data_IF_250720987375
#
_entry.id   IF_250720987375
#
_cell.length_a   1.000
_cell.length_b   1.000
_cell.length_c   1.000
_cell.angle_alpha   90.00
_cell.angle_beta   90.00
_cell.angle_gamma   90.00
#
_symmetry.space_group_name_H-M   'P 1'
#
loop_
_entity.id
_entity.type
_entity.pdbx_description
1 polymer ?
#
# COMPACT_ATOMS: atom_id res chain seq x y z
N UNK A 1 10.76 17.30 31.47
CA UNK A 1 11.63 16.25 30.90
C UNK A 1 10.75 15.04 29.89
N UNK A 2 9.58 14.82 30.93
CA UNK A 2 8.42 13.91 30.50
C UNK A 2 7.27 14.54 28.98
N UNK A 3 7.80 15.88 28.97
CA UNK A 3 6.70 16.47 28.33
C UNK A 3 6.97 17.45 27.05
N UNK A 4 8.27 17.10 27.29
CA UNK A 4 9.19 17.16 25.82
C UNK A 4 9.76 16.17 24.71
N UNK A 5 9.68 14.83 25.69
CA UNK A 5 9.60 13.57 24.79
C UNK A 5 7.69 13.28 24.28
N UNK A 6 6.77 14.31 24.91
CA UNK A 6 5.62 13.49 24.65
C UNK A 6 5.43 14.26 23.01
N UNK A 7 5.85 15.51 23.39
CA UNK A 7 5.86 16.79 22.30
C UNK A 7 7.00 15.99 20.85
N UNK A 8 7.83 15.69 20.93
CA UNK A 8 8.72 15.10 19.97
C UNK A 8 7.45 13.78 19.60
N UNK A 9 7.65 13.01 20.41
CA UNK A 9 5.84 12.19 19.52
C UNK A 9 5.08 12.17 18.86
N UNK A 10 4.37 13.27 19.52
CA UNK A 10 3.09 13.84 18.80
C UNK A 10 3.44 14.45 17.85
N UNK A 11 4.68 14.85 17.41
CA UNK A 11 5.38 16.02 15.84
C UNK A 11 5.75 14.53 15.19
N UNK A 12 6.08 13.76 15.36
CA UNK A 12 6.54 12.95 14.51
C UNK A 12 5.50 11.93 14.44
N UNK A 13 4.68 11.77 15.10
CA UNK A 13 3.23 10.91 14.89
C UNK A 13 2.43 11.41 13.67
N UNK A 14 2.02 12.94 13.65
CA UNK A 14 1.47 13.69 12.97
C UNK A 14 2.02 13.86 11.86
N UNK A 15 3.76 13.68 11.52
CA UNK A 15 4.52 13.36 10.24
C UNK A 15 4.37 12.23 9.28
N UNK A 16 4.48 11.58 10.10
CA UNK A 16 3.99 10.60 9.73
C UNK A 16 2.88 10.56 9.32
N UNK A 17 1.90 10.44 10.20
CA UNK A 17 0.30 10.30 9.25
C UNK A 17 0.14 11.31 8.85
N UNK A 18 0.48 12.66 8.23
CA UNK A 18 0.68 13.73 7.02
C UNK A 18 0.54 12.86 5.64
N UNK A 19 2.49 12.09 5.48
CA UNK A 19 3.42 11.61 4.59
C UNK A 19 2.36 10.68 4.40
N UNK A 20 2.17 9.69 5.31
CA UNK A 20 1.19 8.89 4.63
C UNK A 20 -0.18 8.91 4.16
N UNK A 21 -1.24 9.77 4.60
CA UNK A 21 -2.23 10.01 3.75
C UNK A 21 -1.85 10.96 2.21
N UNK A 22 -0.70 11.65 2.15
CA UNK A 22 -0.46 12.46 1.01
C UNK A 22 0.08 11.17 -0.38
N UNK A 23 0.71 10.22 0.63
CA UNK A 23 1.24 8.61 -0.13
C UNK A 23 -0.26 8.36 -0.89
N UNK A 24 -0.99 7.60 0.28
CA UNK A 24 -1.81 6.96 0.37
C UNK A 24 -3.03 7.83 -1.01
N UNK A 25 -2.98 9.13 -1.22
CA UNK A 25 -3.77 9.94 -1.86
C UNK A 25 -3.29 9.76 -3.15
N UNK A 26 -1.91 9.79 -3.35
CA UNK A 26 -1.24 10.23 -4.73
C UNK A 26 -1.12 8.92 -5.31
N UNK A 27 -1.21 7.12 -4.57
CA UNK A 27 -1.48 5.56 -5.10
C UNK A 27 -2.86 5.43 -5.67
N UNK A 28 -3.65 5.94 -4.77
CA UNK A 28 -4.97 6.32 -5.12
C UNK A 28 -5.51 6.72 -6.63
N UNK A 29 -4.70 7.73 -6.94
CA UNK A 29 -4.69 8.45 -8.18
C UNK A 29 -4.38 7.83 -9.18
N UNK A 30 -2.87 7.30 -8.49
CA UNK A 30 -2.81 6.60 -9.82
C UNK A 30 -3.58 5.14 -10.17
N UNK A 31 -3.48 4.44 -8.98
CA UNK A 31 -4.92 3.41 -9.73
C UNK A 31 -6.18 4.14 -10.41
N UNK A 32 -6.88 5.20 -10.02
CA UNK A 32 -7.90 5.71 -11.21
C UNK A 32 -7.52 5.91 -12.31
N UNK A 33 -6.32 6.55 -12.55
CA UNK A 33 -5.74 6.48 -13.81
C UNK A 33 -5.44 5.45 -14.58
N UNK A 34 -5.21 4.41 -13.85
CA UNK A 34 -5.28 3.16 -14.74
C UNK A 34 -6.23 2.47 -14.97
N UNK A 35 -7.49 2.67 -13.74
CA UNK A 35 -8.41 2.07 -14.54
C UNK A 35 -9.64 2.55 -15.15
N UNK A 36 -9.48 4.39 -15.29
CA UNK A 36 -10.24 5.17 -15.74
C UNK A 36 -10.17 4.10 -17.67
N UNK A 37 -9.01 3.89 -17.91
CA UNK A 37 -8.56 3.14 -19.34
C UNK A 37 -9.59 2.01 -19.58
N UNK A 38 -10.58 1.16 -18.42
CA UNK A 38 -11.26 0.07 -18.11
C UNK A 38 -12.43 0.66 -18.30
N UNK A 39 -13.19 2.02 -18.03
CA UNK A 39 -14.22 2.31 -18.26
C UNK A 39 -14.97 2.33 -19.67
N UNK A 40 -16.14 1.37 -19.37
CA UNK A 40 -17.27 0.89 -20.27
C UNK A 40 -16.94 -0.78 -21.14
N UNK A 41 -15.39 -1.22 -20.48
CA UNK A 41 -15.48 -2.96 -20.28
C UNK A 41 -16.91 -3.18 -19.59
N UNK A 42 -17.84 -3.76 -20.49
CA UNK A 42 -18.67 -4.58 -19.87
C UNK A 42 -19.70 -3.85 -19.10
N UNK A 43 -19.62 -4.06 -17.50
CA UNK A 43 -20.61 -3.08 -16.70
C UNK A 43 -19.46 -2.64 -15.63
N UNK A 44 -18.54 -2.07 -15.78
CA UNK A 44 -17.68 -1.89 -15.13
C UNK A 44 -17.50 0.14 -14.87
N UNK A 45 -18.36 0.54 -14.02
CA UNK A 45 -18.94 1.89 -14.32
C UNK A 45 -17.92 2.34 -13.33
N UNK A 46 -17.83 3.47 -13.19
CA UNK A 46 -17.30 4.76 -12.52
C UNK A 46 -17.24 4.41 -11.01
N UNK A 47 -18.40 3.76 -10.62
CA UNK A 47 -18.83 3.72 -9.03
C UNK A 47 -18.00 2.60 -8.95
N UNK A 48 -17.99 1.64 -9.43
CA UNK A 48 -17.38 0.20 -8.80
C UNK A 48 -15.99 0.62 -8.75
N UNK A 49 -14.65 1.55 -9.62
CA UNK A 49 -13.78 2.28 -9.80
C UNK A 49 -13.29 2.65 -8.27
N UNK A 50 -14.26 3.24 -7.86
CA UNK A 50 -14.41 4.20 -6.69
C UNK A 50 -14.35 2.96 -5.59
N UNK A 51 -14.82 2.07 -5.73
CA UNK A 51 -15.43 1.08 -4.48
C UNK A 51 -13.75 0.04 -4.44
N UNK A 52 -12.87 -0.04 -6.05
CA UNK A 52 -11.85 -1.04 -5.90
C UNK A 52 -10.81 0.08 -5.81
N UNK A 53 -10.91 1.02 -5.56
CA UNK A 53 -9.63 1.96 -5.28
C UNK A 53 -9.91 2.00 -4.04
N UNK A 54 -10.94 2.12 -3.02
CA UNK A 54 -11.12 2.52 -1.41
C UNK A 54 -10.60 1.24 -1.03
N UNK A 55 -11.23 -0.32 -1.95
CA UNK A 55 -10.57 -1.51 -1.28
C UNK A 55 -9.38 -2.08 -1.25
N UNK A 56 -8.64 -1.18 -2.08
CA UNK A 56 -7.21 -1.50 -2.81
C UNK A 56 -6.33 -0.23 -1.68
N UNK A 57 -6.59 0.66 -0.93
CA UNK A 57 -5.93 1.18 0.45
C UNK A 57 -5.48 0.58 1.22
N UNK A 58 -5.99 -0.37 1.96
CA UNK A 58 -5.57 -0.90 2.83
C UNK A 58 -3.91 -1.69 2.65
N UNK A 59 -4.12 -1.97 1.48
CA UNK A 59 -2.93 -2.78 0.32
C UNK A 59 -1.65 -1.44 0.82
N UNK A 60 -2.25 -0.63 -0.29
CA UNK A 60 -1.15 0.88 -0.32
C UNK A 60 -0.47 1.05 1.02
N UNK A 61 -1.35 0.77 2.25
CA UNK A 61 -0.96 1.91 3.34
C UNK A 61 0.58 0.36 3.89
N UNK A 62 0.10 -0.99 4.10
CA UNK A 62 0.81 -1.59 4.45
C UNK A 62 2.39 -1.55 3.73
N UNK A 63 2.34 -1.18 2.53
CA UNK A 63 3.58 -0.68 1.63
C UNK A 63 4.37 0.44 2.15
N UNK A 64 3.41 1.77 2.16
CA UNK A 64 3.87 2.98 2.57
C UNK A 64 4.25 3.34 3.86
N UNK A 65 3.98 2.68 4.76
CA UNK A 65 4.08 3.22 6.05
C UNK A 65 5.57 2.83 6.45
N UNK A 66 6.43 2.12 5.70
CA UNK A 66 8.08 1.87 5.86
C UNK A 66 8.19 3.06 5.46
N UNK A 67 8.29 4.04 4.44
CA UNK A 67 8.40 4.59 3.68
C UNK A 67 8.20 6.27 4.38
N UNK A 68 6.84 6.31 4.81
CA UNK A 68 6.39 7.51 5.25
C UNK A 68 7.13 7.62 6.88
N UNK A 69 7.64 6.45 7.73
CA UNK A 69 7.93 6.38 8.76
C UNK A 69 9.68 7.32 8.52
N UNK A 70 10.15 7.01 7.23
CA UNK A 70 11.73 7.51 7.13
C UNK A 70 11.15 9.08 6.58
N UNK A 71 10.33 8.74 5.33
CA UNK A 71 10.51 10.89 5.53
C UNK A 71 9.64 11.60 6.87
N UNK A 72 9.62 10.59 7.42
CA UNK A 72 8.09 11.85 8.70
C UNK A 72 9.23 12.03 9.86
N UNK A 73 10.36 11.29 9.86
CA UNK A 73 11.24 11.26 10.57
C UNK A 73 12.65 11.95 10.00
N UNK A 74 12.69 12.12 8.91
CA UNK A 74 13.34 13.57 8.56
C UNK A 74 12.67 14.63 8.57
N UNK A 75 11.60 14.91 8.23
CA UNK A 75 10.95 15.94 7.87
C UNK A 75 10.64 16.68 9.43
N UNK A 76 10.21 15.33 10.86
CA UNK A 76 9.94 15.87 11.59
C UNK A 76 12.16 16.51 12.41
N UNK A 77 12.67 15.95 12.14
CA UNK A 77 14.14 16.34 12.87
C UNK A 77 14.64 17.62 12.06
N UNK A 78 14.47 17.41 10.81
CA UNK A 78 14.17 18.80 9.93
C UNK A 78 13.96 19.93 10.59
N UNK A 79 12.45 19.72 11.07
CA UNK A 79 11.75 20.72 11.60
C UNK A 79 12.31 20.91 12.90
N UNK A 80 12.84 20.33 13.48
CA UNK A 80 13.06 20.63 15.04
C UNK A 80 14.43 21.62 14.84
N UNK A 81 15.11 21.56 13.79
CA UNK A 81 16.30 21.46 13.95
C UNK A 81 16.48 23.00 13.16
N UNK A 82 15.34 23.27 12.18
CA UNK A 82 15.04 24.75 11.59
C UNK A 82 14.72 25.45 12.67
N UNK A 83 13.88 25.44 13.49
CA UNK A 83 13.02 25.84 14.52
C UNK A 83 13.94 26.21 15.67
N UNK A 84 15.41 25.70 15.44
CA UNK A 84 16.47 25.50 16.52
C UNK A 84 15.59 25.36 17.95
N UNK A 85 14.39 24.22 18.15
CA UNK A 85 13.66 23.85 19.11
C UNK A 85 15.18 22.51 19.45
N UNK A 86 15.67 21.79 18.76
CA UNK A 86 16.50 20.56 18.90
C UNK A 86 18.32 21.34 19.80
N UNK A 87 18.68 22.21 19.56
CA UNK A 87 19.25 22.90 20.12
C UNK A 87 18.61 22.97 21.83
N UNK A 88 17.45 24.33 21.72
CA UNK A 88 16.94 24.18 23.18
C UNK A 88 16.73 23.04 24.15
N UNK A 89 15.97 21.96 23.49
CA UNK A 89 16.16 20.50 23.58
C UNK A 89 17.39 20.33 24.44
N UNK A 90 18.66 20.03 23.67
CA UNK A 90 19.76 20.21 23.89
C UNK A 90 20.49 20.84 25.30
N UNK A 91 20.28 21.56 24.94
CA UNK A 91 20.78 23.05 26.31
C UNK A 91 19.93 22.87 27.77
N UNK A 92 18.63 22.03 27.57
CA UNK A 92 17.63 21.83 28.54
C UNK A 92 18.03 20.04 29.34
N UNK A 93 19.19 19.84 28.55
CA UNK A 93 19.84 18.17 29.22
C UNK A 93 18.91 17.64 28.54
N UNK A 94 18.76 17.59 27.94
CA UNK A 94 17.82 16.44 26.86
C UNK A 94 19.06 15.69 25.74
N UNK A 95 19.40 14.11 25.69
CA UNK A 95 20.62 13.61 25.07
C UNK A 95 19.64 13.37 23.71
N UNK A 96 20.46 13.40 23.16
CA UNK A 96 20.18 12.39 21.52
C UNK A 96 19.71 11.19 21.39
N UNK A 97 20.26 10.74 22.45
CA UNK A 97 19.51 9.01 22.56
C UNK A 97 18.41 9.07 22.73
N UNK A 98 17.83 10.00 23.84
CA UNK A 98 16.59 10.45 24.19
C UNK A 98 14.82 10.98 22.70
N UNK A 99 15.89 11.81 22.42
CA UNK A 99 15.26 11.95 20.85
C UNK A 99 15.29 10.55 19.72
N UNK A 100 16.15 9.96 19.79
CA UNK A 100 16.26 8.77 19.25
C UNK A 100 15.03 7.98 19.48
N UNK A 101 15.10 7.29 20.25
CA UNK A 101 14.09 6.71 21.53
C UNK A 101 12.65 6.86 21.28
N UNK A 102 12.35 8.10 21.11
CA UNK A 102 11.11 9.42 20.97
C UNK A 102 10.80 8.51 19.23
N UNK A 103 11.54 8.58 18.47
CA UNK A 103 11.69 7.93 17.09
C UNK A 103 11.27 6.86 17.01
N UNK A 104 12.04 6.23 17.31
CA UNK A 104 12.09 4.48 17.37
C UNK A 104 10.94 4.27 18.01
N UNK A 105 10.19 4.39 19.11
CA UNK A 105 8.59 4.16 19.99
C UNK A 105 7.57 4.18 18.86
N UNK A 106 7.46 5.70 18.06
CA UNK A 106 6.76 5.92 17.36
C UNK A 106 6.51 5.22 15.85
N UNK A 107 7.45 4.92 15.44
CA UNK A 107 8.01 4.13 14.35
C UNK A 107 7.91 2.36 14.75
N UNK A 108 8.10 2.22 15.63
CA UNK A 108 7.42 0.73 16.43
C UNK A 108 6.17 0.49 17.07
N UNK A 109 5.59 1.32 16.66
CA UNK A 109 3.98 1.64 17.17
C UNK A 109 3.08 1.71 14.93
N UNK A 110 3.99 2.17 14.30
CA UNK A 110 3.41 2.08 13.02
C UNK A 110 3.56 0.73 12.62
N UNK A 111 5.09 0.26 13.00
CA UNK A 111 5.34 -1.26 12.46
C UNK A 111 4.15 -2.24 12.99
N UNK A 112 3.82 -2.30 13.86
CA UNK A 112 3.00 -2.95 14.81
C UNK A 112 1.95 -2.96 13.81
N UNK A 113 1.18 -1.64 13.46
CA UNK A 113 0.10 -1.41 12.68
C UNK A 113 -0.30 -1.82 11.26
N UNK A 114 1.23 -1.25 10.49
CA UNK A 114 1.53 -2.32 9.69
C UNK A 114 0.61 -3.50 8.98
N UNK A 115 1.43 -4.30 10.38
CA UNK A 115 1.39 -5.92 10.50
C UNK A 115 0.09 -6.36 10.48
N UNK A 116 -0.48 -5.60 11.43
CA UNK A 116 -1.98 -5.49 11.59
C UNK A 116 -3.12 -5.62 10.36
N UNK A 117 -2.66 -4.52 10.00
CA UNK A 117 -3.36 -3.93 8.32
C UNK A 117 -2.77 -5.09 7.24
N UNK A 118 -2.07 -5.08 7.15
CA UNK A 118 -1.38 -6.50 6.31
C UNK A 118 -1.71 -7.64 6.43
N UNK A 119 -1.61 -7.89 7.46
CA UNK A 119 -2.24 -10.14 7.40
C UNK A 119 -3.92 -9.49 7.84
N UNK A 120 -4.43 -8.77 8.53
CA UNK A 120 -5.75 -9.02 8.57
C UNK A 120 -6.65 -8.55 7.59
N UNK A 121 -6.66 -6.98 7.47
CA UNK A 121 -7.19 -6.47 6.40
C UNK A 121 -7.03 -6.66 5.02
N UNK A 122 -6.09 -6.20 4.44
CA UNK A 122 -5.25 -6.26 3.32
C UNK A 122 -5.75 -7.59 2.52
N UNK A 123 -5.51 -8.92 2.61
CA UNK A 123 -6.22 -10.36 2.24
C UNK A 123 -7.64 -10.13 1.82
N UNK A 124 -8.72 -9.79 2.94
CA UNK A 124 -9.88 -9.47 2.65
C UNK A 124 -10.49 -8.93 1.73
N UNK A 125 -9.43 -7.53 2.05
CA UNK A 125 -9.60 -6.03 1.01
C UNK A 125 -9.33 -6.38 -0.39
N UNK A 126 -7.93 -6.96 -0.26
CA UNK A 126 -7.84 -7.11 -2.34
C UNK A 126 -8.51 -8.39 -2.39
N UNK A 127 -9.32 -9.13 -2.19
CA UNK A 127 -10.14 -10.34 -2.57
C UNK A 127 -11.26 -10.15 -3.44
N UNK A 128 -11.94 -8.64 -2.31
CA UNK A 128 -12.85 -8.42 -2.90
C UNK A 128 -12.76 -7.26 -3.76
N UNK A 129 -11.80 -6.46 -3.52
CA UNK A 129 -11.52 -5.67 -4.84
C UNK A 129 -11.67 -6.43 -6.37
N UNK A 130 -10.52 -7.38 -6.28
CA UNK A 130 -10.28 -8.22 -7.61
C UNK A 130 -11.92 -8.93 -8.21
N UNK A 131 -12.38 -9.53 -6.92
CA UNK A 131 -13.53 -10.53 -7.39
C UNK A 131 -14.53 -8.56 -8.21
N UNK A 132 -14.71 -7.52 -7.46
CA UNK A 132 -15.27 -6.69 -8.22
C UNK A 132 -15.19 -6.16 -9.73
N UNK A 133 -13.71 -6.56 -9.97
CA UNK A 133 -13.16 -6.06 -10.85
C UNK A 133 -13.47 -7.54 -12.18
N UNK A 134 -13.47 -8.38 -11.67
CA UNK A 134 -13.77 -9.68 -12.17
C UNK A 134 -15.10 -9.95 -12.52
N UNK A 135 -15.86 -9.62 -11.67
CA UNK A 135 -17.50 -9.69 -12.07
C UNK A 135 -18.19 -8.72 -13.09
N UNK A 136 -17.56 -7.53 -13.01
CA UNK A 136 -17.77 -6.28 -13.45
C UNK A 136 -17.08 -6.19 -15.19
N UNK A 137 -16.05 -6.21 -15.41
CA UNK A 137 -15.19 -6.73 -16.64
C UNK A 137 -15.70 -7.74 -17.29
N UNK A 138 -16.80 -7.95 -18.65
CA UNK A 138 -17.69 -9.46 -19.05
C UNK A 138 -16.56 -10.69 -19.44
N UNK A 139 -16.12 -11.39 -18.38
CA UNK A 139 -15.26 -12.64 -18.37
C UNK A 139 -14.14 -13.02 -18.77
N UNK A 140 -13.77 -11.62 -19.83
CA UNK A 140 -11.86 -11.02 -19.55
C UNK A 140 -11.15 -11.01 -18.86
N UNK A 141 -10.79 -12.12 -17.61
CA UNK A 141 -9.87 -11.74 -17.10
C UNK A 141 -8.23 -11.73 -18.33
N UNK A 142 -8.22 -10.77 -18.88
CA UNK A 142 -6.88 -10.31 -19.31
C UNK A 142 -5.94 -10.12 -18.21
N UNK A 143 -5.44 -10.94 -17.26
CA UNK A 143 -4.39 -11.09 -17.00
C UNK A 143 -3.50 -10.64 -18.38
N UNK A 144 -2.68 -10.04 -18.10
CA UNK A 144 -1.92 -9.06 -19.04
C UNK A 144 -0.96 -10.00 -19.52
N UNK A 145 -1.35 -10.71 -19.62
CA UNK A 145 -0.47 -11.99 -20.71
C UNK A 145 -1.33 -12.43 -22.20
N UNK A 146 -1.35 -11.43 -22.82
CA UNK A 146 -1.55 -11.58 -24.34
C UNK A 146 -0.99 -13.53 -24.62
N UNK A 147 -0.06 -13.39 -24.39
CA UNK A 147 0.51 -15.17 -24.84
C UNK A 147 -0.05 -16.14 -24.05
N UNK A 148 -0.56 -16.25 -22.96
CA UNK A 148 -1.38 -16.96 -21.88
C UNK A 148 -0.60 -17.57 -21.16
N UNK A 149 -0.53 -18.59 -20.23
CA UNK A 149 0.35 -18.99 -19.70
C UNK A 149 0.73 -20.83 -19.86
N UNK A 150 2.18 -20.24 -20.47
CA UNK A 150 3.13 -21.42 -20.90
C UNK A 150 3.64 -22.50 -19.54
N UNK A 151 3.59 -23.72 -19.71
CA UNK A 151 4.06 -24.64 -18.89
C UNK A 151 4.51 -25.92 -19.81
N UNK A 152 5.63 -26.54 -19.39
CA UNK A 152 6.16 -27.67 -19.88
C UNK A 152 5.96 -28.39 -18.84
N UNK A 153 5.25 -30.11 -19.71
CA UNK A 153 4.93 -30.95 -18.87
C UNK A 153 5.95 -32.08 -19.66
N UNK A 154 7.16 -32.68 -19.04
CA UNK A 154 7.59 -33.58 -19.93
C UNK A 154 8.02 -33.40 -21.47
N UNK A 155 7.60 -33.77 -22.28
CA UNK A 155 7.93 -33.48 -23.53
C UNK A 155 6.39 -32.58 -24.37
N UNK A 156 6.10 -32.53 -23.64
CA UNK A 156 4.63 -31.19 -23.62
C UNK A 156 4.61 -29.94 -23.55
N UNK A 157 3.96 -29.11 -24.56
CA UNK A 157 3.93 -27.60 -23.86
C UNK A 157 2.72 -27.64 -23.73
N UNK A 158 1.96 -27.10 -23.07
CA UNK A 158 0.71 -26.53 -22.52
C UNK A 158 0.90 -25.12 -22.76
N UNK A 159 0.01 -24.65 -23.16
CA UNK A 159 -0.60 -23.47 -23.40
C UNK A 159 -2.38 -23.03 -22.65
N UNK A 160 -2.13 -22.06 -21.50
CA UNK A 160 -3.20 -22.10 -20.82
C UNK A 160 -4.05 -20.68 -20.72
N UNK A 161 -4.79 -20.13 -22.25
CA UNK A 161 -5.35 -19.08 -22.49
C UNK A 161 -5.53 -18.17 -21.35
N UNK A 162 -6.90 -19.35 -20.50
CA UNK A 162 -7.74 -18.37 -19.35
C UNK A 162 -7.97 -19.13 -18.55
N UNK A 163 -7.29 -18.49 -16.93
CA UNK A 163 -7.69 -19.07 -15.77
C UNK A 163 -8.65 -17.84 -15.40
N UNK A 164 -9.84 -19.29 -14.49
CA UNK A 164 -10.95 -18.73 -14.00
C UNK A 164 -10.47 -18.35 -12.58
N UNK A 165 -11.41 -17.26 -12.01
CA UNK A 165 -11.23 -17.08 -10.32
C UNK A 165 -11.39 -18.05 -9.67
N UNK A 166 -12.26 -19.12 -9.98
CA UNK A 166 -12.34 -20.65 -9.28
C UNK A 166 -11.45 -21.60 -9.58
N UNK A 167 -10.19 -21.00 -9.69
CA UNK A 167 -9.19 -21.86 -10.38
C UNK A 167 -9.21 -23.46 -11.62
N UNK A 168 -10.24 -22.64 -12.00
CA UNK A 168 -10.76 -23.30 -13.71
C UNK A 168 -9.79 -23.18 -14.84
N UNK A 169 -9.39 -24.50 -15.78
CA UNK A 169 -8.89 -23.84 -16.46
C UNK A 169 -9.38 -23.99 -17.94
N UNK A 170 -9.05 -22.96 -19.14
CA UNK A 170 -10.01 -22.47 -20.52
C UNK A 170 -9.38 -22.67 -21.23
N UNK A 171 -9.62 -22.94 -22.29
CA UNK A 171 -8.80 -23.19 -23.67
C UNK A 171 -7.42 -23.47 -23.26
N UNK A 172 -7.26 -24.56 -22.96
CA UNK A 172 -6.16 -25.47 -22.92
C UNK A 172 -5.87 -26.00 -24.21
N UNK A 173 -4.71 -25.63 -24.66
CA UNK A 173 -4.08 -25.80 -25.90
C UNK A 173 -2.39 -26.68 -25.36
N UNK A 174 -2.51 -27.93 -26.22
CA UNK A 174 -1.30 -28.71 -25.63
C UNK A 174 -0.95 -29.36 -26.90
N UNK A 175 0.58 -28.83 -27.22
CA UNK A 175 1.30 -29.26 -28.11
C UNK A 175 2.43 -30.18 -27.65
N UNK A 176 2.42 -30.97 -28.66
CA UNK A 176 3.54 -32.55 -28.60
C UNK A 176 4.79 -32.12 -29.40
#
# INVERSE_FOLDING_TARGET
KMKLARYINFEFFINISLVAIGLVFLFAFFDFLQEIGNLNSGKYDLSKIIVFITLSMPGHLYEIIPLSCLIGAMFTVGQLSGNSELVVMRTSGMSIKKIASSLILVSLFFSAMTFLVGNLITPISEKNAQQIKISSTDGSVTTDFKSGVWMKDGNNFVNIENVLPDASLRDIHIYE
#
